data_IF_947768471619
#
_entry.id   IF_947768471619
#
_cell.length_a   1.000
_cell.length_b   1.000
_cell.length_c   1.000
_cell.angle_alpha   90.00
_cell.angle_beta   90.00
_cell.angle_gamma   90.00
#
_symmetry.space_group_name_H-M   'P 1'
#
loop_
_entity.id
_entity.type
_entity.pdbx_description
1 polymer ?
#
# COMPACT_ATOMS: atom_id res chain seq x y z
N UNK A 1 35.66 -16.06 -17.03
CA UNK A 1 34.49 -16.78 -16.74
C UNK A 1 34.86 -17.76 -16.80
N UNK A 2 34.25 -18.78 -15.74
CA UNK A 2 34.64 -20.32 -15.92
C UNK A 2 32.96 -20.92 -16.22
N UNK A 3 33.18 -21.63 -17.42
CA UNK A 3 31.86 -22.07 -17.62
C UNK A 3 31.53 -23.09 -16.83
N UNK A 4 30.57 -23.64 -15.73
CA UNK A 4 30.39 -24.39 -14.82
C UNK A 4 29.49 -25.62 -15.76
N UNK A 5 30.50 -26.42 -15.87
CA UNK A 5 29.90 -27.72 -16.36
C UNK A 5 29.04 -28.37 -15.96
N UNK A 6 27.72 -28.14 -16.04
CA UNK A 6 26.37 -29.00 -15.84
C UNK A 6 26.55 -30.43 -15.86
N UNK A 7 25.96 -31.04 -14.26
CA UNK A 7 26.34 -32.21 -13.88
C UNK A 7 25.48 -33.40 -15.08
N UNK A 8 25.69 -34.42 -14.89
CA UNK A 8 24.91 -35.39 -15.60
C UNK A 8 23.47 -35.53 -15.40
N UNK A 9 22.69 -35.43 -14.26
CA UNK A 9 21.84 -34.88 -13.51
C UNK A 9 20.96 -33.82 -14.18
N UNK A 10 21.58 -32.51 -13.81
CA UNK A 10 21.05 -31.42 -14.50
C UNK A 10 21.05 -31.52 -16.37
N UNK A 11 21.60 -32.55 -16.46
CA UNK A 11 21.67 -32.79 -18.19
C UNK A 11 20.15 -33.39 -18.87
N UNK A 12 20.01 -34.41 -18.37
CA UNK A 12 19.08 -35.37 -18.37
C UNK A 12 17.55 -34.51 -17.57
N UNK A 13 17.47 -33.60 -16.72
CA UNK A 13 16.61 -33.08 -16.04
C UNK A 13 16.25 -32.14 -17.40
N UNK A 14 16.78 -30.96 -17.73
CA UNK A 14 17.24 -29.87 -18.70
C UNK A 14 16.52 -30.62 -20.44
N UNK A 15 16.75 -32.48 -20.45
CA UNK A 15 15.91 -32.71 -21.19
C UNK A 15 14.55 -32.89 -21.55
N UNK A 16 14.21 -33.28 -20.35
CA UNK A 16 12.91 -33.62 -19.55
C UNK A 16 12.13 -32.55 -19.37
N UNK A 17 12.80 -31.72 -19.19
CA UNK A 17 12.10 -30.25 -19.30
C UNK A 17 11.87 -29.80 -20.56
N UNK A 18 12.84 -29.81 -21.42
CA UNK A 18 12.71 -29.43 -23.01
C UNK A 18 11.78 -30.55 -23.68
N UNK A 19 11.55 -31.54 -23.50
CA UNK A 19 11.04 -32.37 -23.48
C UNK A 19 9.18 -32.36 -23.14
N UNK A 20 8.92 -31.80 -21.31
CA UNK A 20 7.46 -30.98 -21.20
C UNK A 20 7.11 -30.48 -21.49
N UNK A 21 8.18 -28.83 -22.14
CA UNK A 21 7.98 -28.01 -22.76
C UNK A 21 7.07 -28.10 -23.79
N UNK A 22 5.77 -28.25 -23.94
CA UNK A 22 4.94 -28.62 -24.97
C UNK A 22 5.14 -26.83 -25.90
N UNK A 23 4.60 -26.51 -27.12
CA UNK A 23 5.39 -25.68 -27.52
C UNK A 23 3.65 -24.78 -27.37
N UNK A 24 3.75 -23.71 -26.76
CA UNK A 24 2.62 -23.12 -26.44
C UNK A 24 1.73 -22.70 -27.81
N UNK A 25 0.39 -22.61 -28.35
CA UNK A 25 0.01 -22.24 -29.73
C UNK A 25 -0.40 -21.02 -28.95
N UNK A 26 -0.73 -19.77 -29.85
CA UNK A 26 -0.14 -18.59 -30.46
C UNK A 26 -1.36 -18.04 -28.98
N UNK A 27 -2.25 -18.47 -29.54
CA UNK A 27 -3.86 -18.33 -28.35
C UNK A 27 -3.53 -17.96 -26.96
N UNK A 28 -3.17 -19.56 -26.48
CA UNK A 28 -2.35 -19.39 -24.61
C UNK A 28 -1.17 -18.36 -24.54
N UNK A 29 -0.49 -18.00 -25.56
CA UNK A 29 0.62 -17.04 -25.30
C UNK A 29 0.21 -15.54 -25.20
N UNK A 30 -0.85 -15.20 -25.52
CA UNK A 30 -1.67 -14.19 -25.65
C UNK A 30 -2.95 -13.90 -24.35
N UNK A 31 -3.27 -15.35 -24.18
CA UNK A 31 -4.09 -14.98 -23.08
C UNK A 31 -3.36 -14.93 -21.62
N UNK A 32 -2.37 -15.71 -21.60
CA UNK A 32 -0.90 -16.10 -20.76
C UNK A 32 -0.90 -14.26 -20.74
N UNK A 33 -0.24 -13.86 -21.28
CA UNK A 33 0.38 -12.51 -21.99
C UNK A 33 -0.73 -11.59 -21.26
N UNK A 34 -2.05 -11.38 -21.51
CA UNK A 34 -2.91 -10.67 -21.17
C UNK A 34 -3.64 -11.14 -19.26
N UNK A 35 -3.60 -12.16 -19.15
CA UNK A 35 -3.81 -12.49 -17.49
C UNK A 35 -2.25 -12.13 -16.73
N UNK A 36 -1.27 -12.33 -17.27
CA UNK A 36 -0.33 -12.19 -16.16
C UNK A 36 0.62 -10.81 -15.99
N UNK A 37 0.19 -9.97 -17.68
CA UNK A 37 0.88 -8.65 -17.35
C UNK A 37 -0.81 -7.46 -17.32
N UNK A 38 -1.90 -7.76 -18.35
CA UNK A 38 -3.28 -6.80 -18.44
C UNK A 38 -3.95 -6.79 -17.11
N UNK A 39 -4.14 -7.94 -16.33
CA UNK A 39 -5.12 -7.76 -15.42
C UNK A 39 -4.61 -7.35 -14.37
N UNK A 40 -3.27 -7.25 -13.43
CA UNK A 40 -2.62 -6.69 -12.54
C UNK A 40 -2.40 -5.17 -13.39
N UNK A 41 -2.23 -4.81 -14.50
CA UNK A 41 -2.71 -3.66 -14.98
C UNK A 41 -3.67 -2.87 -14.53
N UNK A 42 -4.48 -3.46 -15.09
CA UNK A 42 -6.32 -3.35 -14.83
C UNK A 42 -6.60 -3.13 -13.81
N UNK A 43 -6.05 -3.79 -12.45
CA UNK A 43 -6.11 -3.67 -11.29
C UNK A 43 -5.80 -2.23 -10.71
N UNK A 44 -4.66 -1.68 -11.13
CA UNK A 44 -3.43 -1.09 -10.50
C UNK A 44 -4.40 0.44 -11.48
N UNK A 45 -4.94 0.22 -12.74
CA UNK A 45 -5.96 1.53 -13.15
C UNK A 45 -7.12 1.95 -12.22
N UNK A 46 -7.62 0.20 -11.75
CA UNK A 46 -8.83 0.47 -11.09
C UNK A 46 -8.93 0.90 -9.83
N UNK A 47 -7.44 0.65 -9.00
CA UNK A 47 -7.14 1.33 -7.91
C UNK A 47 -6.94 2.83 -8.02
N UNK A 48 -6.43 3.24 -8.76
CA UNK A 48 -5.97 4.57 -9.03
C UNK A 48 -7.21 5.78 -9.41
N UNK A 49 -8.41 4.68 -10.57
CA UNK A 49 -9.30 5.42 -10.31
C UNK A 49 -10.63 5.50 -9.60
N UNK A 50 -10.46 4.80 -8.45
CA UNK A 50 -11.42 4.85 -7.25
C UNK A 50 -10.98 5.72 -6.48
N UNK A 51 -9.33 6.19 -5.98
CA UNK A 51 -8.87 6.91 -5.44
C UNK A 51 -8.95 8.73 -5.90
N UNK A 52 -9.07 8.57 -7.37
CA UNK A 52 -9.54 10.01 -8.15
C UNK A 52 -10.94 10.04 -7.89
N UNK A 53 -12.04 9.33 -7.44
CA UNK A 53 -13.82 9.31 -7.71
C UNK A 53 -13.35 9.91 -5.88
N UNK A 54 -12.74 8.93 -4.81
CA UNK A 54 -12.86 9.46 -3.33
C UNK A 54 -12.31 11.10 -3.13
N UNK A 55 -11.27 11.38 -3.50
CA UNK A 55 -10.90 12.94 -3.72
C UNK A 55 -11.97 13.92 -4.10
N UNK A 56 -13.05 13.63 -5.14
CA UNK A 56 -13.86 14.43 -5.75
C UNK A 56 -14.83 14.43 -4.70
N UNK A 57 -15.44 15.79 -4.89
CA UNK A 57 -16.45 16.17 -3.53
C UNK A 57 -17.43 15.37 -4.13
N UNK A 58 -18.51 14.97 -3.03
CA UNK A 58 -19.10 13.91 -3.04
C UNK A 58 -21.08 14.68 -3.91
N UNK A 59 -20.67 15.63 -3.99
CA UNK A 59 -21.76 16.77 -4.95
C UNK A 59 -21.58 16.43 -6.25
N UNK A 60 -20.15 16.57 -6.69
CA UNK A 60 -19.78 16.22 -8.12
C UNK A 60 -19.37 14.57 -8.74
N UNK A 61 -20.23 13.89 -8.05
CA UNK A 61 -20.05 12.25 -8.28
C UNK A 61 -21.31 12.17 -8.61
N UNK A 62 -21.35 11.39 -9.71
CA UNK A 62 -22.51 10.68 -10.59
C UNK A 62 -22.79 9.45 -10.03
N UNK A 63 -23.79 9.08 -9.95
CA UNK A 63 -24.50 7.90 -9.03
C UNK A 63 -24.10 6.38 -9.57
N UNK A 64 -23.00 6.31 -10.75
CA UNK A 64 -22.28 4.79 -11.16
C UNK A 64 -21.23 5.27 -10.28
N UNK A 65 -20.56 6.53 -10.52
CA UNK A 65 -19.17 6.65 -9.89
C UNK A 65 -19.31 6.23 -8.29
N UNK A 66 -20.81 6.54 -7.32
CA UNK A 66 -20.78 6.44 -6.29
C UNK A 66 -20.88 4.47 -5.65
N UNK A 67 -21.75 3.89 -6.59
CA UNK A 67 -21.93 2.39 -6.89
C UNK A 67 -20.65 1.99 -6.96
N UNK A 68 -19.55 2.41 -8.45
CA UNK A 68 -18.48 1.60 -8.63
C UNK A 68 -17.72 1.49 -7.15
N UNK A 69 -17.27 2.82 -6.53
CA UNK A 69 -16.54 3.03 -5.52
C UNK A 69 -17.04 2.24 -4.39
N UNK A 70 -17.95 2.12 -4.19
CA UNK A 70 -19.10 0.87 -3.37
C UNK A 70 -18.65 -0.45 -3.59
N UNK A 71 -18.87 -0.74 -5.06
CA UNK A 71 -18.59 -2.11 -5.47
C UNK A 71 -17.51 -2.79 -5.21
N UNK A 72 -16.34 -1.79 -5.73
CA UNK A 72 -14.99 -2.17 -5.93
C UNK A 72 -14.46 -2.83 -4.69
N UNK A 73 -14.71 -2.67 -3.28
CA UNK A 73 -13.99 -3.41 -2.59
C UNK A 73 -14.14 -4.80 -2.19
N UNK A 74 -15.79 -5.05 -2.26
CA UNK A 74 -16.34 -6.50 -2.87
C UNK A 74 -15.70 -7.27 -3.56
N UNK A 75 -15.71 -6.48 -5.08
CA UNK A 75 -14.89 -7.37 -6.00
C UNK A 75 -13.46 -7.58 -5.88
N UNK A 76 -12.43 -6.47 -5.04
CA UNK A 76 -11.41 -7.00 -4.30
C UNK A 76 -11.18 -7.83 -3.36
N UNK A 77 -12.30 -8.20 -2.47
CA UNK A 77 -12.04 -9.41 -1.57
C UNK A 77 -12.45 -10.71 -2.18
N UNK A 78 -13.74 -10.91 -3.06
CA UNK A 78 -14.41 -11.95 -3.99
C UNK A 78 -12.93 -12.19 -4.78
N UNK A 79 -11.90 -11.37 -5.12
CA UNK A 79 -11.08 -11.99 -6.13
C UNK A 79 -9.56 -12.36 -5.13
N UNK A 80 -9.79 -11.70 -4.27
CA UNK A 80 -8.13 -12.05 -3.33
C UNK A 80 -8.86 -13.44 -2.30
N UNK A 81 -10.05 -13.73 -1.90
CA UNK A 81 -11.50 -14.93 -1.49
C UNK A 81 -10.29 -15.91 -1.96
N UNK A 82 -10.93 -15.96 -3.53
CA UNK A 82 -10.84 -16.63 -4.61
C UNK A 82 -9.32 -17.00 -4.45
N UNK A 83 -8.67 -16.59 -4.67
CA UNK A 83 -6.86 -16.45 -4.56
C UNK A 83 -6.52 -17.52 -3.32
N UNK A 84 -7.08 -16.86 -2.46
CA UNK A 84 -6.94 -17.73 -1.35
C UNK A 84 -7.08 -18.98 -0.87
N UNK A 85 -8.17 -19.63 -1.05
CA UNK A 85 -9.14 -20.75 -1.87
C UNK A 85 -7.82 -21.28 -2.71
N UNK A 86 -7.39 -21.04 -3.45
CA UNK A 86 -6.43 -22.03 -4.25
C UNK A 86 -5.16 -21.92 -3.60
N UNK A 87 -4.49 -21.11 -2.92
CA UNK A 87 -3.20 -21.36 -1.68
C UNK A 87 -3.62 -22.12 -1.09
N UNK A 88 -5.08 -22.18 -0.76
CA UNK A 88 -5.32 -23.30 0.83
C UNK A 88 -5.42 -24.99 -0.02
N UNK A 89 -6.20 -24.59 -0.83
CA UNK A 89 -6.23 -26.03 -1.65
C UNK A 89 -5.08 -26.68 -1.88
N UNK A 90 -4.21 -25.60 -2.74
CA UNK A 90 -2.71 -26.36 -2.34
C UNK A 90 -1.68 -26.64 -1.38
N UNK A 91 -1.95 -26.50 -0.38
CA UNK A 91 -1.44 -26.42 0.67
C UNK A 91 -1.91 -27.94 1.47
N UNK A 92 -3.46 -28.03 1.24
CA UNK A 92 -4.34 -29.11 1.67
C UNK A 92 -4.03 -30.32 0.81
N UNK A 93 -2.96 -30.28 -0.30
CA UNK A 93 -2.75 -31.53 -1.08
C UNK A 93 -3.48 -32.35 -1.81
N UNK A 94 -4.86 -31.52 -1.45
CA UNK A 94 -6.12 -31.72 -2.44
C UNK A 94 -5.85 -31.74 -4.08
N UNK A 95 -5.25 -32.68 -4.75
CA UNK A 95 -5.11 -33.23 -6.14
C UNK A 95 -5.31 -32.43 -7.60
N UNK A 96 -5.14 -30.78 -6.94
CA UNK A 96 -4.83 -29.77 -8.05
C UNK A 96 -3.81 -28.73 -7.76
N UNK A 97 -2.69 -28.99 -8.86
CA UNK A 97 -1.52 -28.88 -9.13
C UNK A 97 -1.07 -27.31 -9.33
N UNK A 98 -2.45 -26.38 -9.27
CA UNK A 98 -2.50 -25.34 -9.69
C UNK A 98 -2.61 -24.49 -8.46
N UNK A 99 -1.46 -23.78 -8.08
CA UNK A 99 -1.44 -23.08 -7.48
C UNK A 99 -2.11 -21.25 -6.79
N UNK A 100 -2.31 -20.83 -8.62
CA UNK A 100 -2.97 -19.66 -9.21
C UNK A 100 -4.14 -19.77 -9.51
N UNK A 101 -5.48 -18.87 -9.49
CA UNK A 101 -6.56 -19.30 -10.39
C UNK A 101 -5.96 -18.66 -11.91
N UNK A 102 -4.78 -18.18 -11.96
CA UNK A 102 -4.37 -17.52 -13.39
C UNK A 102 -4.02 -18.83 -13.70
N UNK A 103 -2.73 -19.60 -12.95
CA UNK A 103 -2.38 -20.59 -13.97
C UNK A 103 -3.48 -21.24 -14.06
N UNK A 104 -4.31 -21.97 -13.51
CA UNK A 104 -5.65 -22.98 -13.72
C UNK A 104 -6.25 -22.13 -14.86
N UNK A 105 -6.69 -20.84 -15.12
CA UNK A 105 -7.20 -20.91 -16.64
C UNK A 105 -6.39 -20.63 -17.37
N UNK A 106 -5.23 -21.30 -17.52
CA UNK A 106 -4.23 -20.51 -18.68
C UNK A 106 -3.73 -22.53 -18.73
N UNK A 107 -4.35 -23.42 -18.03
CA UNK A 107 -3.17 -24.72 -18.37
C UNK A 107 -2.52 -25.41 -17.34
N UNK A 108 -1.28 -23.95 -16.60
CA UNK A 108 -0.34 -24.13 -16.27
C UNK A 108 -0.22 -24.86 -14.54
N UNK A 109 0.77 -26.41 -14.95
CA UNK A 109 1.04 -26.71 -13.45
C UNK A 109 1.69 -26.30 -12.89
N UNK A 110 2.11 -25.56 -11.62
CA UNK A 110 3.46 -25.12 -10.50
C UNK A 110 4.03 -26.45 -10.13
N UNK A 111 4.78 -27.08 -11.05
CA UNK A 111 5.68 -28.25 -10.31
C UNK A 111 6.57 -27.68 -9.19
N UNK A 112 6.64 -28.02 -8.10
CA UNK A 112 7.62 -27.95 -7.19
C UNK A 112 9.02 -29.01 -7.26
N UNK A 113 10.02 -27.99 -7.92
CA UNK A 113 11.48 -28.66 -7.68
C UNK A 113 11.74 -28.53 -6.04
N UNK A 114 11.64 -29.64 -5.33
CA UNK A 114 12.15 -30.12 -4.23
C UNK A 114 13.80 -29.73 -4.52
N UNK A 115 14.84 -29.46 -3.99
CA UNK A 115 16.38 -29.38 -4.01
C UNK A 115 16.18 -30.77 -3.28
N UNK A 116 16.91 -31.67 -4.08
CA UNK A 116 16.82 -33.16 -3.35
C UNK A 116 15.48 -33.96 -2.66
N UNK A 117 15.26 -35.37 -3.04
CA UNK A 117 14.61 -36.04 -2.62
C UNK A 117 15.40 -36.08 -0.95
N UNK A 118 14.11 -36.28 0.10
CA UNK A 118 14.64 -36.61 1.36
C UNK A 118 14.91 -37.93 1.16
N UNK A 119 16.73 -37.90 1.35
CA UNK A 119 17.26 -39.47 1.18
C UNK A 119 16.43 -40.78 2.26
N UNK A 120 16.65 -41.61 1.99
CA UNK A 120 15.88 -42.65 2.30
C UNK A 120 16.15 -43.17 3.61
N UNK A 121 16.75 -42.79 4.49
CA UNK A 121 17.76 -43.36 5.84
C UNK A 121 16.71 -42.81 6.71
N UNK A 122 15.22 -42.95 6.53
CA UNK A 122 14.32 -42.62 7.47
C UNK A 122 13.51 -43.82 8.09
N UNK A 123 13.95 -45.04 7.95
CA UNK A 123 13.69 -46.33 8.19
C UNK A 123 13.20 -47.07 9.83
N UNK A 124 14.12 -46.27 10.60
CA UNK A 124 14.60 -46.39 11.71
C UNK A 124 14.94 -45.66 13.12
N UNK A 125 14.48 -44.40 13.15
CA UNK A 125 14.71 -43.54 14.22
C UNK A 125 13.32 -43.85 15.14
N UNK A 126 13.47 -44.16 16.31
CA UNK A 126 12.37 -43.79 17.29
C UNK A 126 11.74 -42.67 17.78
N UNK A 127 10.41 -43.55 17.97
CA UNK A 127 9.42 -42.85 18.35
C UNK A 127 10.14 -42.00 19.57
N UNK A 128 11.04 -41.97 20.75
CA UNK A 128 11.71 -40.88 21.07
C UNK A 128 12.13 -40.00 20.69
N UNK A 129 13.79 -39.84 19.68
CA UNK A 129 13.95 -38.93 18.74
C UNK A 129 12.70 -38.21 17.77
N UNK A 130 11.86 -38.29 17.42
CA UNK A 130 10.45 -37.80 16.58
C UNK A 130 9.97 -36.99 17.91
N UNK A 131 9.74 -37.51 19.04
CA UNK A 131 9.03 -36.98 19.87
C UNK A 131 10.31 -35.55 20.77
N UNK A 132 11.99 -35.80 20.57
CA UNK A 132 12.54 -35.18 21.12
C UNK A 132 12.72 -33.56 19.94
N UNK A 133 12.88 -33.93 18.87
CA UNK A 133 12.59 -33.29 17.28
C UNK A 133 11.53 -32.35 17.81
N UNK A 134 10.38 -33.05 17.82
CA UNK A 134 9.04 -32.40 17.41
C UNK A 134 9.01 -31.36 18.29
N UNK A 135 9.35 -31.78 20.23
CA UNK A 135 9.24 -30.95 21.13
C UNK A 135 10.00 -29.50 20.82
N UNK A 136 11.05 -29.49 20.65
CA UNK A 136 11.65 -27.83 19.83
C UNK A 136 11.20 -27.51 18.70
N UNK A 137 10.28 -27.85 18.06
CA UNK A 137 9.91 -27.13 16.90
C UNK A 137 8.71 -26.71 17.16
N UNK A 138 7.89 -27.46 18.41
CA UNK A 138 6.67 -26.99 19.23
C UNK A 138 6.52 -25.77 20.14
N UNK A 139 7.78 -26.16 20.58
CA UNK A 139 7.93 -25.50 21.50
C UNK A 139 8.52 -23.86 21.15
N UNK A 140 9.48 -23.70 19.99
CA UNK A 140 9.86 -22.65 19.16
C UNK A 140 8.64 -22.16 18.28
N UNK A 141 7.89 -22.83 18.08
CA UNK A 141 6.52 -22.18 17.14
C UNK A 141 5.73 -21.87 18.56
N UNK A 142 5.02 -22.29 19.77
CA UNK A 142 4.39 -22.00 20.40
C UNK A 142 5.27 -20.81 21.29
N UNK A 143 6.29 -20.55 21.01
CA UNK A 143 6.75 -19.40 21.47
C UNK A 143 6.57 -18.49 20.47
N UNK A 144 6.90 -18.55 19.20
CA UNK A 144 6.70 -17.47 18.40
C UNK A 144 5.59 -17.25 18.40
N UNK A 145 3.96 -17.83 18.13
CA UNK A 145 2.72 -17.87 18.74
C UNK A 145 2.65 -16.76 19.66
N UNK A 146 3.03 -17.18 21.07
CA UNK A 146 3.01 -16.25 22.01
C UNK A 146 3.10 -14.78 21.94
N UNK A 147 4.59 -14.82 21.23
CA UNK A 147 5.08 -13.28 21.06
C UNK A 147 4.20 -12.70 19.88
N UNK A 148 4.15 -13.24 19.19
CA UNK A 148 2.67 -12.50 18.13
C UNK A 148 1.39 -12.14 18.16
N UNK A 149 0.72 -12.98 19.62
CA UNK A 149 -0.20 -12.66 20.20
C UNK A 149 -0.55 -11.70 21.42
N UNK A 150 0.90 -11.60 22.04
CA UNK A 150 1.19 -10.52 22.92
C UNK A 150 1.41 -9.10 22.29
N UNK A 151 2.20 -8.64 20.70
CA UNK A 151 2.30 -8.20 20.29
C UNK A 151 1.12 -7.61 19.43
N UNK A 152 0.28 -8.59 19.37
CA UNK A 152 -1.20 -8.07 18.65
C UNK A 152 -1.81 -7.38 19.74
N UNK A 153 -2.01 -8.18 21.34
CA UNK A 153 -2.43 -7.56 22.41
C UNK A 153 -2.31 -6.03 22.45
N UNK A 154 -0.73 -5.71 22.58
CA UNK A 154 -0.22 -4.40 22.74
C UNK A 154 -0.87 -3.60 21.94
N UNK A 155 -0.92 -4.02 20.47
CA UNK A 155 -1.11 -3.09 19.44
C UNK A 155 -2.84 -3.26 19.36
N UNK A 156 -3.66 -4.08 20.06
CA UNK A 156 -4.84 -3.68 19.88
C UNK A 156 -5.18 -2.61 21.34
N UNK A 157 -4.56 -2.75 22.23
CA UNK A 157 -4.50 -1.77 23.47
C UNK A 157 -4.07 -0.29 23.12
N UNK A 158 -3.41 -0.10 22.64
CA UNK A 158 -2.34 1.30 21.66
C UNK A 158 -3.34 1.94 21.10
N UNK A 159 -4.26 0.76 20.24
CA UNK A 159 -5.37 1.31 19.35
C UNK A 159 -6.95 1.65 19.65
N UNK A 160 -7.49 1.02 21.19
CA UNK A 160 -8.61 1.21 21.29
C UNK A 160 -9.17 2.25 21.74
N UNK A 161 -7.58 3.96 21.83
CA UNK A 161 -8.45 5.17 21.73
C UNK A 161 -8.80 5.52 20.27
N UNK A 162 -8.42 4.83 19.13
CA UNK A 162 -9.25 5.09 17.50
C UNK A 162 -10.51 4.12 17.14
N UNK A 163 -11.01 2.95 17.92
CA UNK A 163 -12.00 2.56 17.99
C UNK A 163 -12.91 3.04 18.77
N UNK A 164 -12.92 4.08 19.85
CA UNK A 164 -13.86 5.05 20.21
C UNK A 164 -14.35 5.92 19.26
N UNK A 165 -15.84 5.97 19.21
CA UNK A 165 -16.21 7.13 18.06
C UNK A 165 -15.50 8.68 19.08
N UNK A 166 -14.85 9.57 18.00
CA UNK A 166 -14.31 10.25 18.59
C UNK A 166 -14.85 11.43 19.48
N UNK A 167 -14.30 10.89 20.72
CA UNK A 167 -15.32 11.84 21.98
C UNK A 167 -13.69 13.00 22.18
N UNK A 168 -13.75 14.10 21.59
CA UNK A 168 -12.42 14.97 22.18
C UNK A 168 -13.24 15.22 23.64
N UNK A 169 -12.23 14.52 24.70
CA UNK A 169 -12.38 15.25 26.15
C UNK A 169 -12.34 16.53 26.27
N UNK A 170 -11.56 17.43 25.36
CA UNK A 170 -11.27 18.69 25.42
C UNK A 170 -11.15 19.42 24.37
N UNK A 171 -12.54 20.00 23.99
CA UNK A 171 -11.64 20.21 22.40
C UNK A 171 -11.15 21.85 22.70
N UNK A 172 -9.72 21.93 21.79
CA UNK A 172 -9.21 22.51 21.87
C UNK A 172 -9.65 23.82 22.40
N UNK A 173 -9.77 25.43 23.25
CA UNK A 173 -10.03 26.23 23.35
C UNK A 173 -10.19 27.13 21.90
N UNK A 174 -11.54 27.85 21.34
CA UNK A 174 -11.11 28.24 19.71
C UNK A 174 -10.17 29.22 19.87
N UNK A 175 -9.57 29.58 18.92
CA UNK A 175 -8.70 30.21 18.73
C UNK A 175 -9.22 31.73 19.55
N UNK A 176 -7.92 32.67 20.05
CA UNK A 176 -8.72 33.92 20.64
C UNK A 176 -9.04 34.42 19.28
N UNK A 177 -10.66 35.07 19.48
CA UNK A 177 -10.88 36.13 18.23
C UNK A 177 -9.86 37.02 18.14
N UNK A 178 -9.33 37.06 16.64
CA UNK A 178 -8.78 38.32 16.31
C UNK A 178 -9.28 39.56 16.32
N UNK A 179 -8.87 40.84 16.87
CA UNK A 179 -9.15 42.12 17.18
C UNK A 179 -10.03 42.55 15.71
N UNK A 180 -11.35 43.03 15.44
CA UNK A 180 -11.69 43.51 14.41
C UNK A 180 -10.06 44.14 13.93
N UNK A 181 -9.87 44.55 12.75
CA UNK A 181 -8.91 44.95 11.51
C UNK A 181 -9.26 46.40 12.13
N UNK A 182 -10.18 47.12 12.33
CA UNK A 182 -10.49 48.66 12.60
C UNK A 182 -9.92 49.17 13.92
N UNK A 183 -9.97 48.08 15.06
CA UNK A 183 -8.96 48.53 16.32
C UNK A 183 -7.54 48.68 16.06
N UNK A 184 -7.05 47.82 15.19
CA UNK A 184 -5.24 48.49 14.54
C UNK A 184 -5.10 49.59 13.89
N UNK A 185 -6.19 50.40 13.27
CA UNK A 185 -5.87 51.10 12.40
C UNK A 185 -6.33 52.76 13.32
N UNK A 186 -6.52 52.90 14.77
CA UNK A 186 -6.09 54.00 15.57
C UNK A 186 -4.76 54.48 15.64
N UNK A 187 -4.51 55.77 14.71
CA UNK A 187 -3.25 55.74 15.25
C UNK A 187 -3.42 56.08 16.91
N UNK A 188 -2.10 54.71 17.38
CA UNK A 188 -1.94 55.74 19.02
C UNK A 188 -1.64 57.22 19.31
N UNK A 189 -1.91 57.38 20.22
CA UNK A 189 -1.34 58.44 20.65
C UNK A 189 -0.88 57.76 21.55
N UNK A 190 0.20 58.64 21.16
CA UNK A 190 1.63 57.99 22.07
C UNK A 190 1.70 57.66 23.49
N UNK A 191 1.98 56.30 23.76
CA UNK A 191 2.63 55.49 24.17
C UNK A 191 2.90 54.50 24.59
N UNK A 192 4.24 53.93 23.94
CA UNK A 192 4.55 52.69 24.01
C UNK A 192 4.70 52.13 22.52
N UNK A 193 5.55 51.93 21.67
CA UNK A 193 5.75 51.73 20.62
C UNK A 193 5.77 50.27 20.12
N UNK A 194 4.98 49.60 20.21
CA UNK A 194 4.74 48.28 19.84
C UNK A 194 3.23 47.39 19.75
N UNK A 195 2.92 48.70 18.81
CA UNK A 195 2.20 48.07 18.26
C UNK A 195 2.58 48.03 16.31
N UNK A 196 1.09 47.28 15.80
CA UNK A 196 1.95 46.22 14.14
C UNK A 196 1.17 47.50 13.98
N UNK A 197 2.51 48.26 12.73
CA UNK A 197 2.49 49.18 11.96
C UNK A 197 1.97 48.64 10.91
N UNK A 198 0.75 48.37 10.60
CA UNK A 198 0.03 48.66 9.44
C UNK A 198 0.34 49.21 8.45
N UNK A 199 1.04 48.32 7.26
CA UNK A 199 1.55 48.89 6.40
C UNK A 199 0.85 49.09 5.54
N UNK A 200 -0.25 50.62 5.22
CA UNK A 200 -1.09 50.90 3.95
C UNK A 200 -0.33 50.56 2.93
N UNK A 201 -1.14 50.10 1.89
CA UNK A 201 -0.98 49.51 0.74
C UNK A 201 -1.13 50.68 0.12
N UNK A 202 -0.26 51.15 -1.19
CA UNK A 202 -0.64 52.11 -1.87
C UNK A 202 -1.72 51.85 -3.09
N UNK A 203 -2.42 53.06 -3.48
CA UNK A 203 -3.41 52.85 -4.68
C UNK A 203 -2.85 51.99 -6.05
N UNK A 204 -1.75 52.77 -5.92
CA UNK A 204 -1.31 52.42 -7.13
C UNK A 204 -0.58 51.08 -7.19
N UNK A 205 -0.70 50.18 -8.26
CA UNK A 205 -0.25 48.67 -8.14
C UNK A 205 1.44 48.57 -8.76
N UNK A 206 1.58 49.64 -9.39
CA UNK A 206 3.51 49.89 -9.78
C UNK A 206 4.15 50.29 -9.13
N UNK A 207 3.92 51.15 -7.60
CA UNK A 207 4.98 50.76 -6.53
C UNK A 207 4.57 49.86 -4.99
N UNK A 208 5.84 49.50 -5.18
CA UNK A 208 5.81 49.17 -3.93
C UNK A 208 5.66 49.09 -2.29
N UNK A 209 4.94 48.29 -1.77
CA UNK A 209 4.08 48.50 -0.44
C UNK A 209 4.86 48.62 0.37
N UNK A 210 6.08 48.07 0.50
CA UNK A 210 7.36 48.09 1.63
C UNK A 210 8.16 49.42 1.54
N UNK A 211 8.41 49.55 -0.07
CA UNK A 211 9.85 50.57 0.03
C UNK A 211 9.56 51.93 -0.91
N UNK A 212 7.81 51.98 -0.79
CA UNK A 212 7.28 53.01 -1.72
C UNK A 212 7.99 53.48 -2.95
N UNK A 213 8.56 52.71 -3.93
CA UNK A 213 9.27 53.18 -4.90
C UNK A 213 8.78 52.57 -6.03
N UNK A 214 8.97 52.60 -7.05
CA UNK A 214 8.54 51.93 -8.32
C UNK A 214 9.69 50.32 -8.17
N UNK A 215 8.58 49.62 -8.63
CA UNK A 215 8.71 48.18 -8.31
C UNK A 215 9.83 47.86 -9.07
N UNK A 216 11.02 46.79 -8.02
CA UNK A 216 12.62 46.17 -9.06
C UNK A 216 12.33 44.94 -8.41
N UNK A 217 12.76 44.21 -9.23
CA UNK A 217 12.58 42.63 -9.00
C UNK A 217 11.97 41.99 -8.13
N UNK A 218 10.56 42.14 -8.45
CA UNK A 218 9.03 41.85 -7.89
C UNK A 218 8.76 40.32 -7.26
N UNK A 219 9.06 40.14 -5.79
CA UNK A 219 8.43 39.00 -5.35
C UNK A 219 7.24 38.58 -4.78
N UNK A 220 6.26 37.87 -4.80
CA UNK A 220 5.18 37.27 -4.42
C UNK A 220 4.70 36.76 -3.17
N UNK A 221 4.19 37.14 -2.25
CA UNK A 221 3.46 36.65 -1.25
C UNK A 221 2.54 35.17 -1.66
N UNK A 222 2.18 34.55 -0.50
CA UNK A 222 1.12 33.34 -0.86
C UNK A 222 -0.20 34.05 -0.43
N UNK A 223 -0.17 35.76 -0.08
CA UNK A 223 -1.41 36.26 0.08
C UNK A 223 -2.11 36.71 -1.29
N UNK A 224 -0.83 36.76 -2.29
CA UNK A 224 -1.31 37.48 -3.58
C UNK A 224 -0.28 38.85 -3.71
N UNK A 225 0.40 39.49 -2.14
CA UNK A 225 0.73 40.78 -2.35
C UNK A 225 1.86 40.74 -2.85
N UNK A 226 2.38 41.40 -3.93
CA UNK A 226 3.82 41.84 -4.97
C UNK A 226 4.89 43.13 -3.75
N UNK A 227 6.30 43.07 -3.82
CA UNK A 227 6.78 43.84 -3.28
C UNK A 227 8.09 43.31 -3.87
N UNK A 228 8.81 44.31 -3.80
CA UNK A 228 10.70 44.56 -3.95
C UNK A 228 11.56 43.48 -3.64
N UNK A 229 11.90 42.36 -4.09
CA UNK A 229 13.32 41.59 -3.22
C UNK A 229 14.01 42.57 -2.91
#
# INVERSE_FOLDING_TARGET
AQQRKLTRLEVVELARRQQSSAKLTARQRFGSLALLVLAPLAQRWCEARVREIERMRVATRSTLQQVFVRLYPWLCTISRGWTFVYHLRYLLDESHDSWSPALYILGLRLVRDFPEPPTQDTVKKSLARRLLEGSSTLGSASLWGAVYLLQFGQWWSAREHLLQPFQPRKVPQPPPRRSPYSACLQPGNGLDGVGPRLVLLPEDRTVCPLCHRVRRNPALSCAGYVFCY
#
